data_IF_412817878540
#
_entry.id   IF_412817878540
#
_cell.length_a   1.000
_cell.length_b   1.000
_cell.length_c   1.000
_cell.angle_alpha   90.00
_cell.angle_beta   90.00
_cell.angle_gamma   90.00
#
_symmetry.space_group_name_H-M   'P 1'
#
loop_
_entity.id
_entity.type
_entity.pdbx_description
1 polymer ?
#
# COMPACT_ATOMS: atom_id res chain seq x y z
N UNK A 1 3.37 -25.46 28.37
CA UNK A 1 2.40 -24.96 27.86
C UNK A 1 1.60 -23.77 28.72
N UNK A 2 1.60 -22.12 28.00
CA UNK A 2 1.38 -21.14 28.60
C UNK A 2 2.59 -19.94 28.36
N UNK A 3 2.25 -19.83 27.32
CA UNK A 3 2.74 -17.87 26.71
C UNK A 3 2.16 -18.18 25.97
N UNK A 4 0.85 -17.58 25.00
CA UNK A 4 0.72 -17.14 23.33
C UNK A 4 -0.79 -16.30 24.15
N UNK A 5 -0.86 -15.92 24.73
CA UNK A 5 -2.16 -14.91 24.65
C UNK A 5 -2.26 -13.48 25.66
N UNK A 6 -1.13 -13.09 25.30
CA UNK A 6 -1.13 -11.24 25.39
C UNK A 6 -0.87 -10.09 24.23
N UNK A 7 -1.21 -10.76 22.92
CA UNK A 7 -0.47 -9.92 21.90
C UNK A 7 -2.05 -9.04 21.64
N UNK A 8 -3.76 -9.68 21.37
CA UNK A 8 -4.64 -9.78 20.44
C UNK A 8 -4.94 -8.46 21.73
N UNK A 9 -5.12 -8.03 22.68
CA UNK A 9 -6.41 -6.87 23.71
C UNK A 9 -5.44 -5.51 23.34
N UNK A 10 -4.02 -5.38 22.75
CA UNK A 10 -3.91 -3.93 22.93
C UNK A 10 -4.48 -2.98 21.75
N UNK A 11 -4.65 -3.48 20.79
CA UNK A 11 -4.63 -2.88 19.41
C UNK A 11 -6.24 -2.36 18.88
N UNK A 12 -7.53 -2.74 19.67
CA UNK A 12 -8.68 -2.56 19.03
C UNK A 12 -8.84 -1.06 19.97
N UNK A 13 -8.29 -0.74 21.43
CA UNK A 13 -8.77 0.93 21.78
C UNK A 13 -8.21 2.51 21.29
N UNK A 14 -7.10 2.01 20.58
CA UNK A 14 -6.46 3.28 19.97
C UNK A 14 -7.07 3.91 18.98
N UNK A 15 -8.16 2.95 18.01
CA UNK A 15 -8.56 2.80 16.70
C UNK A 15 -9.66 4.13 16.81
N UNK A 16 -10.59 3.90 18.15
CA UNK A 16 -11.92 5.04 18.09
C UNK A 16 -11.90 6.41 18.40
N UNK A 17 -10.56 6.88 19.10
CA UNK A 17 -10.24 8.43 18.88
C UNK A 17 -10.09 9.40 18.40
N UNK A 18 -9.19 8.62 17.11
CA UNK A 18 -8.50 9.38 16.10
C UNK A 18 -9.47 9.45 14.84
N UNK A 19 -10.66 8.82 14.51
CA UNK A 19 -11.54 9.32 13.18
C UNK A 19 -12.12 10.86 13.52
N UNK A 20 -12.32 11.70 14.74
CA UNK A 20 -12.98 12.29 14.54
C UNK A 20 -12.35 13.86 14.41
N UNK A 21 -11.28 13.94 13.90
CA UNK A 21 -10.12 15.07 13.74
C UNK A 21 -9.45 14.77 12.43
N UNK A 22 -9.07 14.11 11.95
CA UNK A 22 -8.29 13.90 10.52
C UNK A 22 -9.31 14.36 9.27
N UNK A 23 -10.27 14.96 9.57
CA UNK A 23 -11.61 15.06 8.11
C UNK A 23 -11.28 16.07 7.51
N UNK A 24 -10.41 17.09 8.02
CA UNK A 24 -10.60 18.54 7.21
C UNK A 24 -9.26 19.48 6.50
N UNK A 25 -8.47 18.24 6.01
CA UNK A 25 -7.44 19.02 5.31
C UNK A 25 -7.44 17.96 4.15
N UNK A 26 -8.20 17.63 2.81
CA UNK A 26 -8.42 17.41 1.64
C UNK A 26 -8.65 15.72 1.56
N UNK A 27 -9.96 15.54 2.12
CA UNK A 27 -10.86 14.19 2.19
C UNK A 27 -11.95 14.38 1.52
N UNK A 28 -12.26 15.72 0.98
CA UNK A 28 -12.79 15.97 -0.55
C UNK A 28 -12.64 15.97 -1.67
N UNK A 29 -13.24 14.88 -2.43
CA UNK A 29 -12.83 15.42 -3.98
C UNK A 29 -12.80 16.39 -4.22
N UNK A 30 -12.16 17.61 -4.68
CA UNK A 30 -11.84 18.59 -5.52
C UNK A 30 -13.45 18.76 -6.43
N UNK A 31 -14.06 19.75 -6.95
CA UNK A 31 -15.24 20.07 -7.77
C UNK A 31 -15.26 18.92 -9.41
N UNK A 32 -14.02 18.67 -9.48
CA UNK A 32 -13.51 17.73 -10.74
C UNK A 32 -13.90 16.90 -10.47
N UNK A 33 -13.69 16.10 -9.10
CA UNK A 33 -14.06 14.46 -8.92
C UNK A 33 -12.43 14.14 -8.72
N UNK A 34 -11.42 14.84 -8.60
CA UNK A 34 -10.37 14.77 -8.31
C UNK A 34 -9.52 14.95 -6.56
N UNK A 35 -9.01 13.77 -6.19
CA UNK A 35 -8.06 13.71 -5.03
C UNK A 35 -6.61 14.43 -5.42
N UNK A 36 -6.12 15.08 -4.29
CA UNK A 36 -4.67 16.07 -4.05
C UNK A 36 -3.98 15.33 -2.44
N UNK A 37 -2.71 15.10 -2.72
CA UNK A 37 -2.08 14.54 -1.06
C UNK A 37 -1.01 15.08 -1.02
N UNK A 38 -0.62 16.20 0.06
CA UNK A 38 0.21 16.16 -0.18
C UNK A 38 1.54 15.23 1.35
N UNK A 39 2.31 14.77 0.47
CA UNK A 39 3.22 13.44 1.54
C UNK A 39 4.42 14.05 2.41
N UNK A 40 4.46 14.88 2.29
CA UNK A 40 5.60 15.53 3.09
C UNK A 40 5.38 17.07 3.65
N UNK A 41 5.93 17.74 4.65
CA UNK A 41 5.84 19.28 4.96
C UNK A 41 6.95 19.91 4.08
N UNK A 42 7.58 19.50 3.28
CA UNK A 42 8.87 19.76 2.69
C UNK A 42 8.41 21.29 1.74
N UNK A 43 9.60 21.72 0.97
CA UNK A 43 9.41 23.22 -0.09
C UNK A 43 9.19 22.48 -1.02
N UNK A 44 9.08 21.33 -1.52
CA UNK A 44 8.67 20.20 -2.76
C UNK A 44 8.01 18.89 -2.54
N UNK A 45 6.65 19.37 -2.06
CA UNK A 45 5.78 18.54 -1.66
C UNK A 45 6.46 17.26 -2.48
N UNK A 46 6.11 15.91 -2.04
CA UNK A 46 5.68 15.33 -3.14
C UNK A 46 3.94 14.70 -3.19
N UNK A 47 3.76 15.21 -4.09
CA UNK A 47 1.78 15.11 -4.39
C UNK A 47 1.40 14.03 -5.22
N UNK A 48 0.32 13.48 -4.91
CA UNK A 48 -0.09 12.68 -5.02
C UNK A 48 -1.91 13.11 -5.75
N UNK A 49 -2.08 13.41 -7.22
CA UNK A 49 -3.32 13.43 -7.53
C UNK A 49 -3.68 12.48 -8.47
N UNK A 50 -4.98 12.06 -7.78
CA UNK A 50 -6.00 11.36 -8.68
C UNK A 50 -7.41 11.74 -9.42
N UNK A 51 -7.35 11.95 -10.62
CA UNK A 51 -8.66 12.34 -11.10
C UNK A 51 -9.68 11.21 -11.28
N UNK A 52 -10.87 11.32 -11.70
CA UNK A 52 -11.91 10.72 -11.68
C UNK A 52 -12.02 9.36 -12.14
N UNK A 53 -11.28 9.63 -13.30
CA UNK A 53 -10.60 8.52 -14.30
C UNK A 53 -9.70 7.32 -13.46
N UNK A 54 -8.74 7.76 -12.98
CA UNK A 54 -7.83 7.20 -11.91
C UNK A 54 -8.35 6.28 -10.66
N UNK A 55 -9.23 7.24 -10.23
CA UNK A 55 -9.97 6.47 -9.48
C UNK A 55 -11.02 5.34 -10.05
N UNK A 56 -11.75 5.86 -11.12
CA UNK A 56 -12.95 4.52 -11.60
C UNK A 56 -12.20 3.18 -11.79
N UNK A 57 -10.74 3.64 -12.57
CA UNK A 57 -9.71 2.57 -13.06
C UNK A 57 -9.53 1.54 -12.06
N UNK A 58 -8.96 2.25 -10.93
CA UNK A 58 -8.33 1.73 -9.86
C UNK A 58 -9.40 0.59 -9.21
N UNK A 59 -10.63 0.82 -9.16
CA UNK A 59 -11.83 0.54 -8.51
C UNK A 59 -11.81 -0.99 -9.32
N UNK A 60 -12.09 -0.88 -10.60
CA UNK A 60 -12.29 -1.77 -11.63
C UNK A 60 -11.09 -2.97 -11.41
N UNK A 61 -9.91 -2.02 -11.07
CA UNK A 61 -9.05 -3.26 -10.71
C UNK A 61 -8.72 -3.75 -9.71
N UNK A 62 -9.44 -3.09 -8.24
CA UNK A 62 -9.82 -3.89 -7.19
C UNK A 62 -10.75 -4.90 -6.85
N UNK A 63 -12.00 -4.54 -7.86
CA UNK A 63 -12.91 -4.99 -8.10
C UNK A 63 -12.61 -6.24 -8.40
N UNK A 64 -11.91 -6.59 -9.88
CA UNK A 64 -11.29 -7.45 -10.67
C UNK A 64 -10.20 -8.85 -9.88
N UNK A 65 -9.36 -8.27 -8.65
CA UNK A 65 -8.63 -8.62 -7.53
C UNK A 65 -9.51 -9.37 -6.96
N UNK A 66 -10.68 -8.71 -6.17
CA UNK A 66 -11.47 -9.23 -5.54
C UNK A 66 -12.18 -10.26 -5.81
N UNK A 67 -12.37 -10.58 -6.91
CA UNK A 67 -13.72 -11.55 -7.21
C UNK A 67 -12.78 -12.51 -8.08
N UNK A 68 -11.37 -12.63 -7.86
CA UNK A 68 -10.51 -13.92 -8.21
C UNK A 68 -10.05 -14.17 -6.46
N UNK A 69 -9.86 -13.59 -5.81
CA UNK A 69 -9.72 -13.68 -4.55
C UNK A 69 -10.73 -14.47 -3.61
N UNK A 70 -11.81 -14.24 -3.94
CA UNK A 70 -12.98 -14.28 -3.35
C UNK A 70 -13.22 -15.74 -3.72
N UNK A 71 -13.25 -16.20 -5.02
CA UNK A 71 -13.17 -17.20 -5.53
C UNK A 71 -12.14 -18.32 -5.32
N UNK A 72 -10.77 -17.76 -4.91
CA UNK A 72 -9.70 -18.68 -4.99
C UNK A 72 -9.07 -19.23 -3.42
N UNK A 73 -10.02 -18.39 -2.62
CA UNK A 73 -9.42 -17.88 -0.94
C UNK A 73 -10.44 -18.19 -0.35
N UNK A 74 -11.46 -17.45 -0.84
CA UNK A 74 -12.10 -17.15 0.84
C UNK A 74 -13.40 -18.13 0.66
N UNK A 75 -13.58 -18.49 -0.51
CA UNK A 75 -14.72 -19.83 -0.50
C UNK A 75 -14.35 -21.05 -0.12
N UNK A 76 -13.36 -21.36 -0.34
CA UNK A 76 -12.22 -22.31 -0.21
C UNK A 76 -12.68 -22.06 1.70
N UNK A 77 -11.89 -21.02 2.37
CA UNK A 77 -11.58 -20.78 3.66
C UNK A 77 -13.36 -20.77 4.54
N UNK A 78 -14.12 -20.43 3.57
CA UNK A 78 -15.17 -20.24 4.61
C UNK A 78 -14.97 -18.28 5.17
N UNK A 79 -14.07 -17.49 4.74
CA UNK A 79 -14.14 -16.45 5.30
C UNK A 79 -14.90 -15.38 4.69
N UNK A 80 -15.37 -14.38 5.83
CA UNK A 80 -15.90 -12.90 5.54
C UNK A 80 -14.54 -12.10 4.61
N UNK A 81 -15.49 -11.60 3.41
CA UNK A 81 -14.36 -10.68 2.83
C UNK A 81 -13.98 -9.67 3.54
N UNK A 82 -15.48 -9.03 4.31
CA UNK A 82 -14.71 -8.07 4.93
C UNK A 82 -14.41 -7.92 6.26
N UNK A 83 -14.22 -9.06 6.82
CA UNK A 83 -13.02 -9.21 8.22
C UNK A 83 -11.53 -8.89 7.79
N UNK A 84 -11.29 -9.00 8.85
CA UNK A 84 -9.90 -8.47 9.16
C UNK A 84 -8.98 -9.65 8.47
N UNK A 85 -9.62 -11.33 8.82
CA UNK A 85 -9.31 -12.59 8.68
C UNK A 85 -9.07 -12.60 7.57
N UNK A 86 -10.12 -12.46 6.56
CA UNK A 86 -10.52 -12.65 5.54
C UNK A 86 -9.21 -11.60 4.35
N UNK A 87 -8.91 -10.53 5.06
CA UNK A 87 -8.14 -9.39 3.99
C UNK A 87 -6.92 -10.37 4.18
N UNK A 88 -6.33 -10.23 5.59
CA UNK A 88 -5.33 -10.88 5.64
C UNK A 88 -4.69 -12.71 4.99
N UNK A 89 -5.96 -13.23 4.82
CA UNK A 89 -6.31 -14.42 4.43
C UNK A 89 -5.48 -14.33 2.55
N UNK A 90 -6.15 -12.85 1.84
CA UNK A 90 -6.21 -12.37 0.21
C UNK A 90 -4.63 -12.03 0.19
N UNK A 91 -4.42 -10.98 1.19
CA UNK A 91 -3.03 -10.65 1.03
C UNK A 91 -2.01 -11.62 1.05
N UNK A 92 -2.20 -12.91 1.87
CA UNK A 92 -1.24 -13.99 2.02
C UNK A 92 -0.95 -14.45 0.65
N UNK A 93 -1.87 -14.96 0.28
CA UNK A 93 -2.45 -15.68 -1.08
C UNK A 93 -1.72 -14.52 -2.12
N UNK A 94 -1.79 -12.97 -2.22
CA UNK A 94 -0.97 -12.17 -3.01
C UNK A 94 0.79 -12.52 -3.09
N UNK A 95 0.91 -12.57 -1.68
CA UNK A 95 2.69 -12.79 -1.25
C UNK A 95 2.97 -13.97 -1.57
N UNK A 96 1.93 -15.39 -1.61
CA UNK A 96 2.63 -16.60 -2.20
C UNK A 96 2.30 -16.95 -3.50
N UNK A 97 1.50 -15.84 -4.54
CA UNK A 97 1.76 -15.76 -5.87
C UNK A 97 3.28 -14.98 -6.07
N UNK A 98 2.80 -14.15 -5.86
CA UNK A 98 4.50 -13.71 -6.62
C UNK A 98 5.86 -13.84 -5.89
N UNK A 99 5.56 -14.86 -4.73
CA UNK A 99 6.76 -15.41 -4.53
C UNK A 99 7.43 -16.53 -5.09
N UNK A 100 6.39 -17.06 -5.92
CA UNK A 100 6.18 -18.47 -6.58
C UNK A 100 6.64 -18.01 -7.74
N UNK A 101 6.54 -17.17 -8.31
CA UNK A 101 7.41 -16.19 -9.51
C UNK A 101 8.20 -15.60 -9.55
N UNK A 102 8.62 -15.60 -8.52
CA UNK A 102 9.96 -14.82 -8.29
C UNK A 102 11.12 -15.49 -7.48
N UNK A 103 12.64 -15.12 -8.21
CA UNK A 103 13.46 -16.13 -7.46
C UNK A 103 14.88 -14.50 -7.24
N UNK A 104 15.11 -15.52 -6.21
CA UNK A 104 16.36 -14.79 -5.42
C UNK A 104 15.86 -13.40 -4.54
N UNK A 105 14.73 -13.43 -4.34
CA UNK A 105 14.00 -12.24 -3.41
C UNK A 105 13.70 -11.25 -4.74
N UNK A 106 13.78 -11.43 -6.23
CA UNK A 106 13.68 -10.29 -6.71
C UNK A 106 12.81 -10.75 -8.13
N UNK A 107 11.57 -10.31 -8.94
CA UNK A 107 10.36 -10.23 -9.54
C UNK A 107 10.75 -10.22 -10.84
N UNK A 108 11.32 -10.61 -11.67
CA UNK A 108 11.20 -10.58 -13.10
C UNK A 108 10.06 -9.89 -13.55
N UNK A 109 9.84 -9.16 -14.57
CA UNK A 109 8.71 -8.66 -15.55
C UNK A 109 7.86 -9.63 -15.86
N UNK A 110 8.99 -11.00 -16.19
CA UNK A 110 7.61 -12.09 -16.93
C UNK A 110 6.84 -12.51 -15.82
N UNK A 111 7.33 -12.68 -14.42
CA UNK A 111 7.17 -13.09 -12.99
C UNK A 111 5.86 -11.83 -12.83
N UNK A 112 6.03 -11.33 -12.77
CA UNK A 112 4.90 -10.04 -12.24
C UNK A 112 3.86 -10.50 -13.31
N UNK A 113 3.79 -10.29 -14.47
CA UNK A 113 2.97 -10.52 -15.47
C UNK A 113 1.70 -11.50 -15.32
N UNK A 114 3.12 -12.79 -15.07
CA UNK A 114 2.51 -14.04 -14.54
C UNK A 114 1.51 -14.10 -13.35
N UNK A 115 2.35 -12.71 -12.20
CA UNK A 115 1.36 -12.80 -10.90
C UNK A 115 -0.14 -12.41 -11.37
N UNK A 116 0.36 -11.26 -12.22
CA UNK A 116 -1.39 -10.22 -12.60
C UNK A 116 -2.02 -11.45 -13.22
N UNK A 117 -1.68 -12.42 -14.30
CA UNK A 117 -2.69 -13.48 -14.42
C UNK A 117 -3.37 -13.84 -13.75
N UNK A 118 -2.56 -14.69 -13.10
CA UNK A 118 -3.28 -15.52 -12.29
C UNK A 118 -4.29 -14.55 -10.66
N UNK A 119 -3.83 -13.45 -10.48
CA UNK A 119 -4.61 -12.73 -9.82
C UNK A 119 -5.73 -11.85 -9.60
N UNK A 120 -5.64 -10.73 -11.36
CA UNK A 120 -6.70 -10.21 -11.34
C UNK A 120 -7.47 -11.51 -12.73
N UNK A 121 -8.31 -11.06 -12.53
CA UNK A 121 -9.79 -11.58 -13.13
C UNK A 121 -10.32 -10.57 -14.43
N UNK A 122 -9.67 -10.37 -15.75
CA UNK A 122 -9.46 -9.91 -16.87
C UNK A 122 -11.01 -9.94 -17.58
N UNK A 123 -12.05 -11.42 -16.84
CA UNK A 123 -12.82 -12.36 -18.13
C UNK A 123 -13.80 -11.08 -17.63
N UNK A 124 -14.83 -10.66 -18.09
CA UNK A 124 -16.11 -9.84 -18.42
C UNK A 124 -16.05 -8.32 -18.56
N UNK A 125 -14.46 -7.78 -18.40
CA UNK A 125 -13.91 -6.74 -18.80
C UNK A 125 -14.15 -6.43 -20.25
N UNK A 126 -14.37 -5.01 -20.95
CA UNK A 126 -14.40 -4.60 -22.28
C UNK A 126 -12.81 -4.29 -22.61
N UNK A 127 -12.60 -3.87 -24.23
CA UNK A 127 -11.27 -3.98 -23.83
C UNK A 127 -10.67 -2.62 -23.64
N UNK A 128 -11.43 -1.58 -23.57
CA UNK A 128 -10.96 -0.53 -22.95
C UNK A 128 -10.62 -0.63 -21.67
N UNK A 129 -11.34 -1.33 -20.73
CA UNK A 129 -11.37 -1.60 -19.37
C UNK A 129 -9.77 -2.16 -18.70
N UNK A 130 -10.07 -3.76 -19.68
CA UNK A 130 -8.90 -4.51 -19.89
C UNK A 130 -7.52 -3.79 -20.19
N UNK A 131 -7.79 -2.85 -20.93
CA UNK A 131 -6.62 -2.19 -21.61
C UNK A 131 -6.07 -1.02 -20.73
N UNK A 132 -6.98 -0.14 -20.15
CA UNK A 132 -6.53 0.78 -18.65
C UNK A 132 -6.18 0.09 -17.60
N UNK A 133 -6.52 -1.31 -16.95
CA UNK A 133 -6.23 -2.16 -15.84
C UNK A 133 -4.81 -2.59 -16.19
N UNK A 134 -4.72 -3.38 -17.17
CA UNK A 134 -3.20 -3.48 -17.91
C UNK A 134 -2.25 -2.59 -17.70
N UNK A 135 -2.54 -1.43 -18.21
CA UNK A 135 -1.53 0.05 -18.09
C UNK A 135 -1.43 -0.08 -16.64
N UNK A 136 -2.12 0.27 -16.18
CA UNK A 136 -1.69 0.45 -14.63
C UNK A 136 -0.74 -0.31 -13.84
N UNK A 137 -1.18 -1.90 -14.13
CA UNK A 137 -0.27 -2.77 -13.64
C UNK A 137 1.17 -2.53 -14.29
N UNK A 138 1.20 -2.10 -15.54
CA UNK A 138 2.68 -2.08 -15.92
C UNK A 138 3.15 -1.02 -15.33
N UNK A 139 2.34 0.55 -15.18
CA UNK A 139 2.73 1.82 -14.63
C UNK A 139 3.00 1.32 -12.70
N UNK A 140 2.47 0.42 -12.06
CA UNK A 140 3.49 -0.30 -11.26
C UNK A 140 4.64 -0.58 -10.97
N UNK A 141 4.88 -2.06 -11.82
CA UNK A 141 5.87 -2.64 -11.87
C UNK A 141 7.11 -1.25 -12.44
N UNK A 142 6.83 -1.15 -13.35
CA UNK A 142 8.15 0.04 -13.79
C UNK A 142 8.28 1.27 -12.93
N UNK A 143 7.28 1.89 -11.95
CA UNK A 143 7.63 2.91 -10.90
C UNK A 143 8.55 2.23 -9.93
N UNK A 144 8.54 0.67 -9.60
CA UNK A 144 9.74 -0.05 -8.64
C UNK A 144 10.57 -0.53 -9.44
N UNK A 145 10.63 -0.64 -10.89
CA UNK A 145 12.48 -0.57 -11.98
C UNK A 145 12.78 0.52 -12.28
N UNK A 146 13.27 1.07 -11.03
CA UNK A 146 13.93 2.21 -11.02
C UNK A 146 15.20 2.21 -12.06
N UNK A 147 15.78 1.35 -11.79
CA UNK A 147 17.30 0.73 -12.61
C UNK A 147 16.93 0.46 -13.72
N UNK A 148 16.10 0.18 -14.40
CA UNK A 148 15.46 -0.13 -15.49
C UNK A 148 16.21 -1.26 -16.24
N UNK A 149 15.98 -2.30 -15.14
CA UNK A 149 16.83 -3.69 -15.11
C UNK A 149 15.74 -4.74 -15.36
N UNK A 150 14.48 -3.95 -15.76
CA UNK A 150 12.76 -5.52 -16.22
C UNK A 150 12.85 -5.80 -14.75
N UNK A 151 13.07 -5.78 -13.42
CA UNK A 151 13.28 -6.71 -12.46
C UNK A 151 12.95 -5.79 -10.77
N UNK A 152 12.29 -6.26 -10.00
CA UNK A 152 12.03 -5.21 -8.71
C UNK A 152 12.50 -6.87 -7.61
N UNK A 153 12.87 -5.60 -6.76
CA UNK A 153 12.52 -6.18 -5.15
C UNK A 153 11.27 -7.08 -4.91
N UNK A 154 11.21 -8.16 -4.76
CA UNK A 154 9.73 -9.08 -4.45
C UNK A 154 9.04 -8.37 -3.41
N UNK A 155 10.11 -7.68 -2.08
CA UNK A 155 9.16 -7.82 -1.03
C UNK A 155 8.56 -6.37 -1.46
N UNK A 156 9.62 -5.27 -2.03
CA UNK A 156 8.49 -4.01 -2.22
C UNK A 156 7.26 -3.70 -3.36
N UNK A 157 7.66 -4.81 -4.23
CA UNK A 157 6.23 -5.03 -5.33
C UNK A 157 4.99 -5.66 -4.87
N UNK A 158 5.22 -6.69 -3.42
CA UNK A 158 4.35 -7.41 -3.04
C UNK A 158 3.29 -6.16 -2.07
N UNK A 159 4.45 -5.45 -1.49
CA UNK A 159 4.07 -4.30 -0.38
C UNK A 159 2.98 -3.47 -1.38
N UNK A 160 3.54 -2.75 -2.26
CA UNK A 160 2.65 -2.14 -3.16
C UNK A 160 1.46 -2.40 -4.11
N UNK A 161 1.55 -3.72 -4.24
CA UNK A 161 0.62 -4.57 -5.09
C UNK A 161 -0.84 -4.76 -3.74
N UNK A 162 -0.24 -4.70 -2.42
CA UNK A 162 -1.18 -4.77 -1.69
C UNK A 162 -2.23 -3.90 -1.18
N UNK A 163 -1.90 -2.52 -1.49
CA UNK A 163 -2.71 -1.57 -1.53
C UNK A 163 -4.10 -1.66 -2.66
N UNK A 164 -3.99 -2.51 -3.83
CA UNK A 164 -5.33 -2.79 -4.57
C UNK A 164 -5.83 -3.79 -3.56
N UNK A 165 -5.52 -4.70 -2.47
CA UNK A 165 -6.18 -6.05 -1.78
C UNK A 165 -7.45 -5.26 -0.88
N UNK A 166 -8.67 -5.44 -0.61
CA UNK A 166 -9.30 -5.21 0.31
C UNK A 166 -8.70 -5.19 1.90
N UNK A 167 -9.35 -4.73 3.00
CA UNK A 167 -8.69 -4.79 4.43
C UNK A 167 -9.13 -3.19 4.61
N UNK A 168 -8.30 -2.94 5.91
CA UNK A 168 -8.20 -1.60 6.88
C UNK A 168 -6.56 -0.95 6.39
N UNK A 169 -6.15 0.09 6.82
CA UNK A 169 -4.59 0.29 6.39
C UNK A 169 -4.25 -0.20 7.56
N UNK A 170 -4.23 -0.48 8.92
CA UNK A 170 -3.95 -1.53 9.80
C UNK A 170 -3.23 -2.81 9.21
N UNK A 171 -4.25 -3.18 8.59
CA UNK A 171 -4.28 -5.05 8.03
C UNK A 171 -2.97 -4.64 7.12
N UNK A 172 -3.21 -4.00 5.91
CA UNK A 172 -2.52 -3.51 5.19
C UNK A 172 -0.90 -3.56 5.82
N UNK A 173 -0.56 -2.04 6.69
CA UNK A 173 0.83 -2.28 7.13
C UNK A 173 1.43 -3.45 8.16
N UNK A 174 0.59 -4.15 9.01
CA UNK A 174 0.65 -5.06 9.46
C UNK A 174 1.45 -6.10 8.52
N UNK A 175 0.39 -6.43 7.56
CA UNK A 175 0.87 -7.63 6.35
C UNK A 175 2.37 -6.76 5.32
N UNK A 176 2.29 -5.97 4.90
CA UNK A 176 3.74 -4.61 4.58
C UNK A 176 5.06 -5.26 5.61
N UNK A 177 4.52 -4.88 6.95
CA UNK A 177 6.04 -5.16 8.01
C UNK A 177 6.43 -6.70 8.00
N UNK A 178 5.26 -8.07 8.06
CA UNK A 178 5.83 -9.00 7.67
C UNK A 178 6.54 -9.08 6.72
N UNK A 179 6.19 -8.54 5.31
CA UNK A 179 7.11 -9.36 4.28
C UNK A 179 8.33 -8.35 4.81
N UNK A 180 8.21 -7.56 4.82
CA UNK A 180 9.81 -7.28 5.12
C UNK A 180 11.01 -7.47 6.01
N UNK A 181 10.28 -8.27 7.25
CA UNK A 181 11.06 -8.91 8.52
C UNK A 181 10.94 -10.57 7.83
N UNK A 182 11.82 -10.40 6.96
CA UNK A 182 12.23 -11.97 6.46
C UNK A 182 12.95 -12.67 7.00
N UNK A 183 13.52 -11.95 8.82
CA UNK A 183 14.17 -12.31 9.70
C UNK A 183 13.32 -12.81 10.94
N UNK A 184 12.23 -12.38 10.73
CA UNK A 184 11.00 -12.95 12.29
C UNK A 184 11.67 -12.65 13.06
N UNK A 185 12.04 -11.26 13.02
CA UNK A 185 13.19 -10.63 14.76
C UNK A 185 11.58 -9.68 14.96
N UNK A 186 10.67 -9.50 14.59
CA UNK A 186 9.59 -8.69 15.44
C UNK A 186 9.91 -6.86 14.67
N UNK A 187 10.69 -6.95 14.53
CA UNK A 187 11.55 -5.62 14.02
C UNK A 187 12.26 -5.00 13.07
N UNK A 188 11.52 -3.94 12.51
CA UNK A 188 12.13 -3.16 11.13
C UNK A 188 13.44 -2.60 11.20
N UNK A 189 14.85 -2.52 10.98
CA UNK A 189 15.86 -1.76 10.64
C UNK A 189 15.47 -0.28 9.74
N UNK A 190 15.88 0.89 10.23
CA UNK A 190 15.98 2.20 9.45
C UNK A 190 15.58 1.71 8.09
N UNK A 191 16.55 1.01 7.37
CA UNK A 191 16.58 0.98 5.79
C UNK A 191 15.29 -0.13 5.55
N UNK A 192 15.12 -1.16 6.30
CA UNK A 192 13.79 -2.17 5.75
C UNK A 192 12.74 -1.00 6.60
N UNK A 193 12.21 0.31 7.09
CA UNK A 193 11.66 1.00 7.30
C UNK A 193 11.13 2.21 6.22
N UNK A 194 12.34 2.53 5.83
CA UNK A 194 12.62 3.37 4.38
C UNK A 194 11.81 2.26 3.53
N UNK A 195 11.83 0.90 2.99
CA UNK A 195 11.48 0.26 2.15
C UNK A 195 9.94 0.20 2.40
N UNK A 196 9.66 0.11 3.30
CA UNK A 196 8.48 0.08 3.94
C UNK A 196 7.48 0.98 3.58
N UNK A 197 7.97 2.15 3.55
CA UNK A 197 7.30 3.45 3.15
C UNK A 197 7.29 3.85 1.64
N UNK A 198 8.27 3.44 1.41
CA UNK A 198 8.69 3.51 0.06
C UNK A 198 8.02 3.17 -0.83
N UNK A 199 7.71 1.69 -0.44
CA UNK A 199 6.88 0.41 -1.47
C UNK A 199 5.59 1.14 -1.79
N UNK A 200 4.71 2.06 -0.45
CA UNK A 200 3.43 2.51 -0.77
C UNK A 200 3.22 3.65 -1.35
N UNK A 201 4.34 4.93 -1.14
CA UNK A 201 4.63 5.83 -1.47
C UNK A 201 4.74 5.67 -3.21
N UNK A 202 5.63 4.83 -3.55
CA UNK A 202 5.73 4.35 -5.12
C UNK A 202 4.70 3.77 -5.51
N UNK A 203 3.53 3.23 -4.63
CA UNK A 203 2.56 2.39 -5.50
C UNK A 203 1.63 3.85 -5.79
N UNK A 204 1.13 4.47 -4.50
CA UNK A 204 0.42 5.77 -4.86
C UNK A 204 0.57 6.39 -5.69
N UNK A 205 1.87 6.79 -6.22
CA UNK A 205 2.50 7.71 -7.34
C UNK A 205 2.05 6.76 -8.83
N UNK A 206 2.30 5.45 -8.80
CA UNK A 206 2.19 4.73 -9.87
C UNK A 206 0.94 4.88 -10.84
N UNK A 207 -0.52 5.02 -9.45
CA UNK A 207 -1.55 5.43 -9.93
C UNK A 207 -2.36 6.57 -10.47
N UNK A 208 -1.71 7.53 -10.25
CA UNK A 208 -1.55 9.31 -10.50
C UNK A 208 -1.11 9.37 -12.32
N UNK A 209 -2.54 8.65 -12.51
CA UNK A 209 -1.92 9.01 -14.30
C UNK A 209 -1.94 10.29 -15.03
N UNK A 210 -2.65 10.77 -14.74
CA UNK A 210 -2.51 12.80 -15.23
C UNK A 210 -1.51 13.83 -14.73
N UNK A 211 -1.07 13.57 -13.74
CA UNK A 211 -0.03 14.43 -13.13
C UNK A 211 1.17 14.20 -13.43
N UNK A 212 1.64 13.01 -13.59
CA UNK A 212 2.98 12.58 -14.33
C UNK A 212 3.18 13.03 -15.66
N UNK A 213 2.47 13.45 -16.46
CA UNK A 213 3.36 14.68 -17.83
C UNK A 213 3.97 15.56 -17.23
N UNK A 214 3.98 15.99 -16.45
CA UNK A 214 5.11 17.46 -16.07
C UNK A 214 6.28 16.88 -15.15
N UNK A 215 6.10 15.63 -14.27
CA UNK A 215 7.37 14.94 -13.72
C UNK A 215 7.90 14.18 -14.46
N UNK A 216 9.69 14.30 -14.25
CA UNK A 216 10.29 13.06 -14.81
C UNK A 216 10.12 12.38 -13.60
N UNK A 217 10.30 10.88 -13.72
CA UNK A 217 10.32 9.67 -13.55
C UNK A 217 11.33 9.40 -12.42
N UNK A 218 12.66 10.24 -12.57
CA UNK A 218 13.68 9.80 -11.49
C UNK A 218 13.47 11.14 -10.57
N UNK A 219 12.54 12.36 -11.06
CA UNK A 219 12.19 13.41 -9.79
C UNK A 219 11.21 12.57 -8.82
N UNK A 220 10.20 12.11 -9.75
CA UNK A 220 9.15 11.15 -8.61
C UNK A 220 9.89 10.04 -7.42
N UNK A 221 10.87 9.45 -8.51
CA UNK A 221 11.72 8.49 -7.68
C UNK A 221 12.68 9.25 -6.40
N UNK A 222 13.24 10.30 -6.53
CA UNK A 222 13.84 11.24 -5.26
C UNK A 222 13.04 11.46 -4.38
N UNK A 223 11.81 12.51 -5.14
CA UNK A 223 10.86 13.04 -4.41
C UNK A 223 9.95 11.93 -2.80
N UNK A 224 9.60 10.44 -3.55
CA UNK A 224 9.19 9.18 -3.10
C UNK A 224 10.31 8.80 -2.05
N UNK A 225 11.80 8.70 -2.23
CA UNK A 225 12.71 8.65 -1.21
C UNK A 225 12.71 9.37 -0.23
N UNK A 226 12.58 10.63 -0.70
CA UNK A 226 12.84 11.52 0.77
C UNK A 226 11.47 11.65 1.61
N UNK A 227 10.50 11.15 0.75
CA UNK A 227 9.13 11.26 2.20
C UNK A 227 9.50 10.00 2.41
N UNK A 228 9.81 8.80 2.16
CA UNK A 228 10.36 8.01 2.96
C UNK A 228 11.00 7.92 4.03
N UNK A 229 12.01 8.55 3.89
CA UNK A 229 13.10 8.57 4.78
C UNK A 229 12.65 9.72 5.68
N UNK A 230 12.37 10.97 5.50
CA UNK A 230 12.01 11.87 6.73
C UNK A 230 10.33 10.78 7.15
N UNK A 231 9.48 10.03 7.20
CA UNK A 231 8.39 9.46 7.83
C UNK A 231 9.34 8.17 9.21
N UNK A 232 10.09 7.21 7.96
CA UNK A 232 10.99 6.44 8.79
C UNK A 232 11.60 7.29 10.16
N UNK A 233 12.18 8.43 9.66
CA UNK A 233 13.31 9.34 10.74
C UNK A 233 12.16 9.63 11.88
N UNK A 234 10.98 10.31 11.67
CA UNK A 234 9.92 10.29 12.71
C UNK A 234 9.49 9.19 13.23
N UNK A 235 9.68 8.35 12.95
CA UNK A 235 9.44 6.87 13.66
C UNK A 235 10.38 6.87 14.69
N UNK A 236 11.80 6.73 14.33
CA UNK A 236 12.80 7.14 15.25
C UNK A 236 12.76 7.96 15.94
N UNK A 237 12.48 9.09 16.17
CA UNK A 237 12.97 10.39 17.02
C UNK A 237 12.58 9.70 18.44
N UNK A 238 12.06 8.83 19.00
CA UNK A 238 11.72 8.05 19.68
C UNK A 238 12.73 7.63 20.50
N UNK A 239 13.87 7.82 21.88
CA UNK A 239 14.84 7.58 21.77
C UNK A 239 14.71 5.93 22.12
N UNK A 240 13.74 5.33 22.57
CA UNK A 240 14.16 4.08 22.70
C UNK A 240 13.98 3.39 21.79
N UNK A 241 13.37 3.53 20.46
CA UNK A 241 13.33 2.98 19.20
C UNK A 241 15.03 3.17 18.64
N UNK A 242 15.31 4.80 18.51
CA UNK A 242 16.81 4.99 18.49
C UNK A 242 17.96 3.69 18.85
N UNK A 243 17.67 3.96 20.34
CA UNK A 243 18.87 2.79 20.61
C UNK A 243 18.88 1.69 20.48
N UNK A 244 17.70 1.08 20.00
CA UNK A 244 17.76 0.26 18.98
C UNK A 244 17.78 -0.42 18.43
N UNK A 245 17.75 0.73 17.56
CA UNK A 245 18.13 0.93 15.73
C UNK A 245 16.91 0.15 14.94
N UNK A 246 15.92 -0.14 15.57
CA UNK A 246 14.85 -1.20 14.99
C UNK A 246 13.70 -0.13 15.63
N UNK A 247 12.79 -0.73 14.74
CA UNK A 247 11.10 -0.49 14.99
C UNK A 247 10.47 -1.44 14.87
N UNK A 248 9.12 -1.83 16.11
CA UNK A 248 8.69 -2.89 15.70
C UNK A 248 7.19 -2.43 15.43
N UNK A 249 6.23 -2.98 14.88
CA UNK A 249 4.80 -2.80 14.28
C UNK A 249 4.53 -1.47 15.17
N UNK A 250 4.10 -1.69 16.67
CA UNK A 250 3.56 -1.33 18.07
C UNK A 250 4.24 0.37 17.52
N UNK A 251 5.53 0.19 17.57
CA UNK A 251 6.64 1.84 17.20
C UNK A 251 6.08 2.51 16.53
N UNK A 252 5.68 1.89 15.10
CA UNK A 252 4.82 2.96 14.22
C UNK A 252 3.38 2.93 14.51
N UNK A 253 2.38 1.71 14.82
CA UNK A 253 1.52 2.03 15.64
C UNK A 253 1.26 3.46 15.92
N UNK A 254 2.37 3.53 17.63
CA UNK A 254 1.77 4.55 18.56
C UNK A 254 2.42 5.55 18.25
N UNK A 255 3.53 5.78 17.26
CA UNK A 255 3.65 7.21 16.56
C UNK A 255 3.02 7.58 15.83
N UNK A 256 2.10 6.83 15.17
CA UNK A 256 0.98 6.88 14.20
C UNK A 256 -0.43 7.99 15.07
N UNK A 257 -0.87 7.16 16.26
CA UNK A 257 -1.35 7.81 17.48
C UNK A 257 -1.42 8.48 18.25
N UNK A 258 -0.06 9.21 18.11
CA UNK A 258 0.36 9.97 19.02
C UNK A 258 0.67 11.69 18.21
N UNK A 259 -0.13 11.81 17.05
CA UNK A 259 0.15 12.64 16.03
C UNK A 259 0.97 12.27 14.84
N UNK A 260 1.39 11.46 14.66
CA UNK A 260 1.95 10.89 13.34
C UNK A 260 0.87 11.19 12.36
N UNK A 261 -0.31 10.76 12.89
CA UNK A 261 -1.49 10.77 11.22
C UNK A 261 -1.60 12.50 10.92
N UNK A 262 -0.84 13.10 11.11
CA UNK A 262 -0.96 14.82 11.21
C UNK A 262 0.27 14.88 9.91
N UNK A 263 1.22 13.69 9.82
CA UNK A 263 2.80 13.74 9.19
C UNK A 263 2.81 13.19 8.38
N UNK A 264 1.95 12.01 8.85
CA UNK A 264 1.73 10.61 7.49
C UNK A 264 0.77 10.42 7.11
N UNK A 265 -0.39 11.62 6.80
CA UNK A 265 -2.00 11.56 6.29
C UNK A 265 -2.56 10.80 5.43
N UNK A 266 -0.98 10.60 4.05
CA UNK A 266 -1.18 9.83 3.30
C UNK A 266 -1.38 8.01 3.77
N UNK A 267 -0.84 7.86 5.03
CA UNK A 267 -0.77 6.79 5.18
C UNK A 267 -2.66 5.95 5.28
N UNK A 268 -3.50 6.84 5.40
CA UNK A 268 -5.02 6.62 5.00
C UNK A 268 -5.20 6.43 3.89
N UNK A 269 -4.64 6.68 2.52
CA UNK A 269 -4.89 6.49 1.30
C UNK A 269 -4.90 4.76 1.31
N UNK A 270 -3.91 3.79 1.90
CA UNK A 270 -4.32 2.41 2.07
C UNK A 270 -5.73 1.88 2.16
N UNK A 271 -6.59 2.62 2.71
CA UNK A 271 -7.85 1.70 3.01
C UNK A 271 -8.90 2.84 1.81
N UNK A 272 -8.46 2.04 0.37
CA UNK A 272 -9.38 2.49 -0.94
C UNK A 272 -10.83 2.39 -0.48
N UNK A 273 -11.56 1.64 0.22
CA UNK A 273 -12.57 2.06 0.56
C UNK A 273 -13.22 3.75 1.12
N UNK A 274 -11.97 4.10 1.60
CA UNK A 274 -12.31 5.41 2.12
C UNK A 274 -12.83 6.62 0.40
N UNK A 275 -12.37 5.71 -0.02
CA UNK A 275 -12.24 7.05 -1.79
C UNK A 275 -13.29 7.05 -2.07
N UNK A 276 -14.50 7.70 -1.86
CA UNK A 276 -15.85 7.86 -2.19
C UNK A 276 -15.83 9.15 -3.01
N UNK A 277 -16.53 8.37 -4.50
CA UNK A 277 -17.22 9.14 -5.26
C UNK A 277 -18.38 8.86 -5.40
N UNK A 278 -19.53 10.08 -4.87
CA UNK A 278 -20.99 10.23 -4.78
C UNK A 278 -21.31 9.82 -6.29
N UNK A 279 -21.44 8.92 -6.77
CA UNK A 279 -21.91 7.83 -8.41
C UNK A 279 -23.29 8.94 -8.87
N UNK A 280 -23.42 10.43 -8.57
CA UNK A 280 -24.28 11.21 -8.57
C UNK A 280 -24.45 12.31 -9.46
N UNK A 281 -23.98 11.69 -10.70
CA UNK A 281 -24.09 12.68 -12.08
C UNK A 281 -24.48 11.65 -13.29
#
# INVERSE_FOLDING_TARGET
>A
AGAAAGAAAGAAAGAAVGATAASRKSSAPDPSGGYEFSIDDSSTPLRVRLDASDVRALRRLCDALARSLKKKVLAKKKLDANSDAGAAACLQYVKTVFLANSDGGVCAKSGFDESCRELVEMDGMDDTERNTCSTLLQSLFFSFDRAEQSSVDVCEIINGFSILCGGSKSTKLAFAFDVLDTKGKGALSRRSLWRFFRAFLTALCAFSFESGADRDPHETGVAVDAAAIWTATKVFEKKEVDRANRATFNDIAQWYGEGGYTKAPWLELLDLRKWVHDDSQ
#
